data_IF_970810340569
#
_entry.id   IF_970810340569
#
_cell.length_a   1.000
_cell.length_b   1.000
_cell.length_c   1.000
_cell.angle_alpha   90.00
_cell.angle_beta   90.00
_cell.angle_gamma   90.00
#
_symmetry.space_group_name_H-M   'P 1'
#
loop_
_entity.id
_entity.type
_entity.pdbx_description
1 polymer ?
#
# COMPACT_ATOMS: atom_id res chain seq x y z
N UNK A 1 -47.97 11.60 -7.99
CA UNK A 1 -48.19 13.71 -8.68
C UNK A 1 -46.87 14.28 -8.17
N UNK A 2 -46.03 14.25 -6.82
CA UNK A 2 -45.51 15.38 -6.62
C UNK A 2 -44.22 14.99 -7.17
N UNK A 3 -43.69 13.47 -6.85
CA UNK A 3 -42.52 12.89 -7.92
C UNK A 3 -42.52 13.36 -9.22
N UNK A 4 -43.52 13.06 -9.84
CA UNK A 4 -43.37 13.19 -11.51
C UNK A 4 -43.61 14.59 -11.46
N UNK A 5 -44.21 15.51 -10.71
CA UNK A 5 -44.15 16.86 -11.00
C UNK A 5 -42.46 17.76 -10.70
N UNK A 6 -41.84 16.95 -9.41
CA UNK A 6 -40.73 16.93 -9.49
C UNK A 6 -39.80 16.79 -10.42
N UNK A 7 -39.87 15.85 -11.00
CA UNK A 7 -38.72 15.24 -11.87
C UNK A 7 -38.59 15.95 -13.00
N UNK A 8 -39.70 16.58 -13.99
CA UNK A 8 -40.32 17.61 -14.76
C UNK A 8 -39.21 19.06 -14.35
N UNK A 9 -39.68 19.42 -13.01
CA UNK A 9 -39.37 20.85 -12.64
C UNK A 9 -37.48 21.00 -12.53
N UNK A 10 -36.93 19.41 -12.36
CA UNK A 10 -35.24 19.52 -12.68
C UNK A 10 -35.31 19.87 -14.14
N UNK A 11 -35.82 19.05 -14.86
CA UNK A 11 -35.67 19.13 -16.43
C UNK A 11 -35.74 20.66 -17.08
N UNK A 12 -36.64 21.30 -16.67
CA UNK A 12 -37.66 22.62 -16.90
C UNK A 12 -36.02 23.72 -17.08
N UNK A 13 -35.12 23.89 -16.46
CA UNK A 13 -34.01 24.76 -17.02
C UNK A 13 -32.77 23.71 -16.75
N UNK A 14 -32.21 23.36 -17.93
CA UNK A 14 -31.76 22.18 -18.80
C UNK A 14 -30.32 22.72 -17.85
N UNK A 15 -29.68 24.00 -18.28
CA UNK A 15 -28.35 24.24 -17.98
C UNK A 15 -27.72 24.57 -17.10
N UNK A 16 -28.96 24.97 -15.78
CA UNK A 16 -28.50 24.43 -14.42
C UNK A 16 -28.62 23.43 -13.40
N UNK A 17 -29.48 22.74 -14.17
CA UNK A 17 -29.91 21.33 -13.59
C UNK A 17 -28.51 20.79 -13.58
N UNK A 18 -28.12 21.36 -15.18
CA UNK A 18 -26.82 20.25 -15.59
C UNK A 18 -25.34 20.81 -14.92
N UNK A 19 -25.58 22.44 -14.30
CA UNK A 19 -24.21 22.69 -13.48
C UNK A 19 -24.10 21.74 -12.37
N UNK A 20 -25.70 21.57 -11.76
CA UNK A 20 -25.08 21.28 -10.07
C UNK A 20 -25.10 19.82 -10.39
N UNK A 21 -25.76 18.84 -11.25
CA UNK A 21 -25.68 17.79 -11.41
C UNK A 21 -23.96 17.36 -11.58
N UNK A 22 -22.93 18.02 -13.01
CA UNK A 22 -21.87 18.16 -13.04
C UNK A 22 -20.58 18.15 -12.05
N UNK A 23 -21.34 19.34 -10.87
CA UNK A 23 -20.53 19.48 -9.78
C UNK A 23 -20.41 18.57 -9.00
N UNK A 24 -22.08 18.42 -8.67
CA UNK A 24 -22.12 17.25 -7.95
C UNK A 24 -21.10 15.90 -8.70
N UNK A 25 -21.12 15.50 -9.74
CA UNK A 25 -20.50 14.32 -10.05
C UNK A 25 -19.09 14.48 -10.02
N UNK A 26 -18.65 15.39 -10.82
CA UNK A 26 -16.93 15.78 -10.15
C UNK A 26 -16.86 15.66 -9.01
N UNK A 27 -17.43 16.41 -7.66
CA UNK A 27 -17.15 16.06 -6.31
C UNK A 27 -16.99 14.82 -5.69
N UNK A 28 -17.80 14.15 -6.46
CA UNK A 28 -18.21 12.78 -5.73
C UNK A 28 -16.78 11.73 -7.06
N UNK A 29 -16.69 12.03 -7.92
CA UNK A 29 -15.65 11.39 -8.79
C UNK A 29 -14.13 11.81 -7.52
N UNK A 30 -13.57 13.02 -7.76
CA UNK A 30 -12.92 13.26 -7.09
C UNK A 30 -12.42 12.75 -6.10
N UNK A 31 -13.33 12.80 -4.58
CA UNK A 31 -13.40 11.73 -3.68
C UNK A 31 -13.46 10.57 -3.54
N UNK A 32 -14.05 9.74 -3.98
CA UNK A 32 -14.25 8.89 -4.17
C UNK A 32 -13.03 7.71 -5.05
N UNK A 33 -12.37 8.59 -6.24
CA UNK A 33 -11.01 7.98 -6.42
C UNK A 33 -9.99 8.64 -5.63
N UNK A 34 -9.74 9.64 -5.15
CA UNK A 34 -8.65 9.82 -4.19
C UNK A 34 -8.98 8.85 -3.06
N UNK A 35 -10.06 9.06 -2.26
CA UNK A 35 -10.13 7.02 -1.29
C UNK A 35 -9.57 6.18 -2.19
N UNK A 36 -10.18 5.47 -3.05
CA UNK A 36 -9.96 4.54 -3.62
C UNK A 36 -8.43 4.51 -3.86
N UNK A 37 -7.70 5.32 -4.35
CA UNK A 37 -6.05 5.36 -4.29
C UNK A 37 -5.40 5.14 -3.30
N UNK A 38 -5.93 5.86 -2.15
CA UNK A 38 -5.22 5.69 -0.95
C UNK A 38 -5.34 4.36 0.01
N UNK A 39 -6.94 4.13 -0.13
CA UNK A 39 -7.18 2.36 0.29
C UNK A 39 -6.21 1.80 -0.63
N UNK A 40 -6.23 1.92 -1.95
CA UNK A 40 -5.24 0.77 -2.46
C UNK A 40 -3.73 0.61 -1.77
N UNK A 41 -3.22 1.72 -1.92
CA UNK A 41 -1.95 1.87 -1.18
C UNK A 41 -1.48 1.15 0.06
N UNK A 42 -2.27 1.26 1.02
CA UNK A 42 -2.60 1.26 2.32
C UNK A 42 -2.68 -0.15 2.30
N UNK A 43 -3.62 -0.89 1.76
CA UNK A 43 -4.05 -2.18 1.61
C UNK A 43 -2.50 -2.71 0.67
N UNK A 44 -2.14 -2.80 0.07
CA UNK A 44 -0.97 -2.93 -0.90
C UNK A 44 0.58 -3.26 0.05
N UNK A 45 0.25 -1.78 1.60
CA UNK A 45 1.33 -1.75 2.17
C UNK A 45 1.35 -2.97 3.48
N UNK A 46 -0.18 -3.28 3.73
CA UNK A 46 -0.56 -3.86 4.51
C UNK A 46 -0.27 -5.34 4.20
N UNK A 47 -0.66 -5.89 2.77
CA UNK A 47 0.10 -6.91 2.74
C UNK A 47 1.16 -7.39 2.60
N UNK A 48 1.86 -6.59 1.92
CA UNK A 48 3.40 -6.81 1.93
C UNK A 48 3.91 -7.13 3.65
N UNK A 49 3.20 -6.27 4.39
CA UNK A 49 4.04 -6.71 5.53
C UNK A 49 3.96 -8.10 6.31
N UNK A 50 2.31 -8.29 5.89
CA UNK A 50 1.91 -9.58 6.64
C UNK A 50 2.44 -10.43 5.83
N UNK A 51 2.40 -10.46 4.82
CA UNK A 51 3.00 -11.17 3.70
C UNK A 51 4.27 -11.71 3.59
N UNK A 52 5.30 -10.38 4.07
CA UNK A 52 6.80 -10.48 3.39
C UNK A 52 7.65 -10.18 4.64
N UNK A 53 7.08 -9.49 5.50
CA UNK A 53 7.71 -8.89 7.03
C UNK A 53 7.43 -9.21 8.09
N UNK A 54 6.23 -9.54 8.88
CA UNK A 54 5.79 -9.83 10.09
C UNK A 54 5.36 -11.09 10.27
N UNK A 55 3.97 -11.61 9.26
CA UNK A 55 3.08 -12.10 9.55
C UNK A 55 1.53 -12.16 10.30
N UNK A 56 1.25 -12.62 10.99
CA UNK A 56 -0.14 -11.90 11.60
C UNK A 56 0.07 -11.89 12.87
N UNK A 57 0.89 -12.93 13.37
CA UNK A 57 1.04 -12.98 15.04
C UNK A 57 2.72 -13.56 15.19
N UNK A 58 3.23 -12.77 16.25
CA UNK A 58 4.26 -13.65 16.65
C UNK A 58 4.71 -13.77 17.83
N UNK A 59 5.07 -14.44 18.32
CA UNK A 59 5.68 -15.19 20.17
C UNK A 59 6.86 -14.93 20.13
N UNK A 60 7.31 -14.56 21.24
CA UNK A 60 8.54 -14.06 21.60
C UNK A 60 8.90 -14.05 23.31
N UNK A 61 9.96 -13.82 23.68
CA UNK A 61 10.13 -14.08 25.03
C UNK A 61 9.96 -12.54 25.47
N UNK A 62 9.84 -12.11 26.72
CA UNK A 62 9.31 -10.60 26.76
C UNK A 62 10.58 -9.42 26.58
N UNK A 63 11.71 -10.25 27.30
CA UNK A 63 13.08 -9.57 27.60
C UNK A 63 13.38 -9.42 26.39
N UNK A 64 13.05 -10.46 24.95
CA UNK A 64 13.81 -10.41 23.98
C UNK A 64 13.36 -9.11 22.76
N UNK A 65 12.31 -8.81 22.90
CA UNK A 65 11.84 -7.53 21.82
C UNK A 65 12.75 -6.19 22.60
N UNK A 66 12.70 -6.29 23.86
CA UNK A 66 13.53 -4.53 24.07
C UNK A 66 15.29 -5.08 24.31
N UNK A 67 15.73 -5.71 24.02
CA UNK A 67 16.84 -5.67 24.35
C UNK A 67 17.89 -6.32 23.07
N UNK A 68 16.98 -7.33 22.31
CA UNK A 68 17.89 -8.16 21.31
C UNK A 68 18.52 -9.30 21.58
N UNK A 69 19.09 -9.81 22.80
CA UNK A 69 19.98 -10.59 23.60
C UNK A 69 19.32 -12.18 23.06
N UNK A 70 20.66 -12.34 22.92
CA UNK A 70 20.90 -14.05 22.37
C UNK A 70 19.94 -14.95 23.37
N UNK A 71 20.39 -15.08 24.76
CA UNK A 71 20.14 -15.52 26.12
C UNK A 71 18.46 -15.50 25.98
N UNK A 72 17.85 -14.57 25.17
CA UNK A 72 15.96 -14.81 25.77
C UNK A 72 15.03 -15.38 24.54
N UNK A 73 15.52 -16.85 24.73
CA UNK A 73 15.43 -17.83 23.78
C UNK A 73 13.74 -18.52 24.56
N UNK A 74 13.05 -19.04 23.42
CA UNK A 74 12.10 -20.10 23.71
C UNK A 74 12.64 -21.38 23.86
N UNK A 75 12.24 -21.74 24.74
CA UNK A 75 12.98 -23.37 25.03
C UNK A 75 12.79 -23.95 24.43
N UNK A 76 11.74 -24.12 23.67
CA UNK A 76 10.73 -25.22 23.00
C UNK A 76 9.94 -24.84 21.96
N UNK A 77 10.91 -23.94 20.97
CA UNK A 77 9.99 -23.10 20.42
C UNK A 77 9.67 -24.54 18.87
N UNK A 78 10.20 -25.25 18.62
CA UNK A 78 9.86 -25.91 17.84
C UNK A 78 8.68 -26.66 17.91
N UNK A 79 8.24 -27.32 19.90
CA UNK A 79 7.04 -27.98 19.82
C UNK A 79 5.94 -26.90 19.98
N UNK A 80 6.29 -25.52 20.64
CA UNK A 80 5.14 -24.47 20.26
C UNK A 80 4.94 -24.47 19.19
N UNK A 81 5.74 -24.34 18.15
CA UNK A 81 5.15 -24.10 16.53
C UNK A 81 4.55 -25.40 16.11
N UNK A 82 4.52 -26.67 16.79
CA UNK A 82 3.81 -27.96 16.43
C UNK A 82 2.32 -28.03 16.59
N UNK A 83 2.21 -27.80 18.36
CA UNK A 83 1.51 -27.28 18.55
C UNK A 83 0.36 -25.80 18.28
N UNK A 84 1.07 -24.91 17.85
CA UNK A 84 0.18 -23.74 16.91
C UNK A 84 -0.20 -24.24 15.57
N UNK A 85 0.38 -25.07 15.10
CA UNK A 85 -0.23 -25.61 13.82
C UNK A 85 -1.20 -26.44 13.77
N UNK A 86 -1.61 -27.16 15.03
CA UNK A 86 -2.45 -27.52 15.02
C UNK A 86 -3.83 -27.23 15.09
N UNK A 87 -4.11 -25.64 15.29
CA UNK A 87 -5.06 -24.92 15.46
C UNK A 87 -5.48 -24.85 13.92
N UNK A 88 -7.31 -25.09 14.04
CA UNK A 88 -7.65 -25.00 12.63
C UNK A 88 -7.55 -23.49 11.89
N UNK A 89 -7.21 -22.51 12.92
CA UNK A 89 -7.42 -21.32 12.49
C UNK A 89 -6.26 -20.83 11.51
N UNK A 90 -5.37 -21.78 11.77
CA UNK A 90 -3.53 -21.62 11.59
C UNK A 90 -3.40 -21.89 10.05
N UNK A 91 -2.90 -21.16 8.99
CA UNK A 91 -2.40 -21.83 7.91
C UNK A 91 -0.99 -22.22 7.94
N UNK A 92 -0.05 -21.35 8.26
CA UNK A 92 1.40 -22.24 8.27
C UNK A 92 2.33 -21.30 9.70
N UNK A 93 3.18 -21.77 10.27
CA UNK A 93 3.84 -21.24 10.95
C UNK A 93 5.48 -22.00 10.81
N UNK A 94 6.47 -20.82 11.87
CA UNK A 94 7.46 -20.85 11.77
C UNK A 94 8.13 -20.38 12.60
N UNK A 95 9.63 -21.10 13.05
CA UNK A 95 10.24 -20.02 14.08
C UNK A 95 11.52 -20.15 13.80
N UNK A 96 12.67 -18.76 14.25
CA UNK A 96 13.49 -18.07 13.86
C UNK A 96 14.26 -17.92 15.25
N UNK A 97 15.86 -18.33 14.73
CA UNK A 97 16.66 -17.44 15.33
C UNK A 97 17.26 -15.81 14.27
N UNK A 98 16.90 -14.87 15.26
CA UNK A 98 17.42 -13.64 15.60
C UNK A 98 19.12 -13.39 15.73
N UNK A 99 19.30 -13.04 15.13
CA UNK A 99 21.15 -12.01 15.39
C UNK A 99 21.41 -11.32 15.17
N UNK A 100 21.88 -9.76 15.81
CA UNK A 100 22.03 -8.67 15.19
C UNK A 100 23.79 -9.34 15.11
N UNK A 101 24.51 -8.65 13.77
CA UNK A 101 25.32 -8.78 13.47
C UNK A 101 26.22 -7.66 12.64
N UNK A 102 27.05 -7.34 11.64
CA UNK A 102 27.92 -7.14 10.47
C UNK A 102 27.76 -8.22 9.51
N UNK A 103 27.75 -7.97 8.34
CA UNK A 103 27.78 -8.18 7.16
C UNK A 103 28.92 -8.00 6.13
N UNK A 104 29.76 -8.38 5.87
CA UNK A 104 31.14 -7.54 5.28
C UNK A 104 31.15 -8.05 3.90
N UNK A 105 32.06 -7.38 3.12
CA UNK A 105 32.68 -7.78 1.79
C UNK A 105 34.41 -7.31 1.59
N UNK A 106 35.25 -7.70 0.60
CA UNK A 106 36.07 -7.49 0.63
C UNK A 106 36.63 -5.85 0.93
N UNK A 107 35.03 -4.91 0.42
CA UNK A 107 35.09 -3.47 0.60
C UNK A 107 34.44 -2.61 1.32
N UNK A 108 33.60 -3.20 1.85
CA UNK A 108 32.36 -3.00 2.36
C UNK A 108 31.65 -3.34 3.51
N UNK A 109 31.16 -2.42 5.07
CA UNK A 109 30.65 -3.74 5.99
C UNK A 109 29.05 -2.88 6.28
N UNK A 110 27.97 -3.52 6.65
CA UNK A 110 26.97 -3.08 7.33
C UNK A 110 26.31 -4.16 8.14
N UNK A 111 25.98 -2.97 9.27
CA UNK A 111 25.21 -3.92 10.47
C UNK A 111 24.21 -4.53 9.99
N UNK A 112 23.37 -5.71 10.36
CA UNK A 112 22.62 -6.86 9.80
C UNK A 112 21.79 -7.91 10.69
N UNK A 113 20.61 -7.65 10.68
CA UNK A 113 20.20 -8.58 11.49
C UNK A 113 19.78 -9.82 10.57
N UNK A 114 20.44 -11.09 10.90
CA UNK A 114 20.75 -12.54 10.29
C UNK A 114 19.63 -13.22 11.12
N UNK A 115 18.68 -13.59 10.37
CA UNK A 115 17.42 -14.68 10.78
C UNK A 115 17.80 -15.73 9.96
N UNK A 116 18.37 -16.69 11.07
CA UNK A 116 18.25 -18.77 10.83
C UNK A 116 16.97 -18.96 10.80
N UNK A 117 16.00 -19.76 9.90
CA UNK A 117 15.10 -20.13 9.16
C UNK A 117 15.22 -20.80 8.64
N UNK A 118 13.62 -21.94 9.05
CA UNK A 118 13.27 -23.22 8.37
C UNK A 118 12.74 -23.17 7.10
N UNK A 119 13.86 -22.97 5.85
CA UNK A 119 13.25 -22.49 4.56
C UNK A 119 11.96 -23.32 4.04
N UNK A 120 11.79 -23.87 4.33
CA UNK A 120 10.56 -24.51 3.81
C UNK A 120 8.95 -24.12 4.60
N UNK A 121 9.23 -23.54 6.34
CA UNK A 121 8.09 -23.30 6.48
C UNK A 121 8.46 -21.67 6.58
N UNK A 122 9.14 -21.37 6.24
CA UNK A 122 9.38 -19.60 5.80
C UNK A 122 8.55 -19.66 4.63
N UNK A 123 8.76 -20.06 3.41
CA UNK A 123 8.08 -19.80 2.16
C UNK A 123 6.32 -19.95 2.73
N UNK A 124 5.74 -20.94 3.38
CA UNK A 124 4.46 -21.23 3.59
C UNK A 124 3.78 -19.60 4.60
N UNK A 125 4.93 -19.02 5.66
CA UNK A 125 4.61 -17.99 6.52
C UNK A 125 5.02 -16.60 5.71
N UNK A 126 6.18 -16.67 5.43
CA UNK A 126 6.12 -15.55 4.83
C UNK A 126 6.92 -14.97 2.92
N UNK A 127 6.01 -16.52 2.81
CA UNK A 127 6.82 -16.10 0.90
C UNK A 127 7.75 -16.03 0.15
N UNK A 128 9.07 -16.34 0.75
CA UNK A 128 10.43 -15.46 0.76
C UNK A 128 10.80 -15.80 -0.49
N UNK A 129 10.34 -16.80 -1.37
CA UNK A 129 10.39 -17.42 -2.18
C UNK A 129 10.17 -16.76 -3.30
N UNK A 130 8.77 -15.96 -2.99
CA UNK A 130 8.44 -15.08 -4.26
C UNK A 130 8.92 -13.89 -4.63
N UNK A 131 9.81 -12.94 -3.72
CA UNK A 131 10.10 -12.20 -3.50
C UNK A 131 11.30 -12.12 -3.93
N UNK A 132 12.10 -13.56 -5.03
CA UNK A 132 12.99 -13.55 -5.27
C UNK A 132 13.61 -12.51 -6.43
N UNK A 133 14.33 -11.73 -6.77
CA UNK A 133 14.87 -10.97 -7.63
C UNK A 133 14.88 -12.35 -9.00
N UNK A 134 14.44 -11.95 -9.99
CA UNK A 134 14.58 -12.67 -11.32
C UNK A 134 16.38 -12.44 -11.73
N UNK A 135 16.70 -13.40 -12.15
CA UNK A 135 18.55 -13.52 -12.56
C UNK A 135 19.25 -13.12 -11.20
N UNK A 136 18.77 -12.88 -10.64
CA UNK A 136 19.92 -12.74 -8.59
C UNK A 136 20.49 -14.39 -8.14
N UNK A 137 20.08 -15.65 -9.04
CA UNK A 137 20.36 -16.85 -8.30
C UNK A 137 18.82 -17.67 -8.32
N UNK A 138 19.17 -18.18 -6.87
CA UNK A 138 17.84 -19.32 -6.42
C UNK A 138 17.46 -18.63 -4.59
N UNK A 139 16.23 -18.98 -3.95
CA UNK A 139 15.76 -19.59 -3.12
C UNK A 139 16.62 -19.72 -2.15
N UNK A 140 16.44 -20.06 -1.09
CA UNK A 140 17.77 -20.82 -0.42
C UNK A 140 16.85 -22.01 0.02
N UNK A 141 17.00 -23.24 -0.23
CA UNK A 141 16.59 -24.68 -0.68
C UNK A 141 17.05 -25.69 0.42
N UNK A 142 16.50 -26.44 1.07
CA UNK A 142 16.77 -27.12 2.55
C UNK A 142 17.76 -28.03 2.38
N UNK A 143 18.33 -28.48 0.77
CA UNK A 143 19.35 -29.41 0.63
C UNK A 143 20.34 -28.47 0.20
N UNK A 144 20.60 -27.06 0.34
CA UNK A 144 21.64 -26.44 -0.50
C UNK A 144 22.95 -26.52 0.63
N UNK A 145 23.96 -27.09 -0.23
CA UNK A 145 25.37 -27.30 -0.05
C UNK A 145 26.12 -26.26 0.91
N UNK A 146 26.16 -26.14 2.36
CA UNK A 146 27.28 -25.39 3.10
C UNK A 146 26.57 -23.72 3.43
N UNK A 147 27.46 -23.38 3.68
CA UNK A 147 26.90 -21.75 4.87
C UNK A 147 26.02 -21.16 3.24
N UNK A 148 24.83 -21.03 3.08
CA UNK A 148 24.41 -20.16 2.20
C UNK A 148 23.70 -18.39 2.85
N UNK A 149 23.10 -17.76 1.88
CA UNK A 149 22.94 -16.83 2.34
C UNK A 149 21.59 -15.82 1.37
N UNK A 150 20.86 -15.52 1.76
CA UNK A 150 19.15 -15.18 1.43
C UNK A 150 19.73 -13.36 1.90
N UNK A 151 19.81 -12.10 0.68
CA UNK A 151 19.45 -10.86 1.26
C UNK A 151 19.01 -10.14 0.20
N UNK A 152 18.51 -8.48 0.87
CA UNK A 152 17.80 -7.78 0.16
C UNK A 152 18.89 -7.44 -1.06
N UNK A 153 18.02 -6.61 -1.95
CA UNK A 153 18.71 -5.95 -2.93
C UNK A 153 19.38 -4.96 -3.13
N UNK A 154 18.89 -3.92 -1.94
CA UNK A 154 19.47 -2.76 -1.46
C UNK A 154 20.96 -2.82 -0.57
N UNK A 155 20.96 -4.44 0.45
CA UNK A 155 22.04 -4.60 0.99
C UNK A 155 23.26 -5.32 -0.16
N UNK A 156 22.92 -5.73 -1.08
CA UNK A 156 23.65 -6.19 -2.46
C UNK A 156 24.42 -5.32 -2.59
N UNK A 157 23.29 -3.86 -3.47
CA UNK A 157 23.87 -2.79 -3.40
C UNK A 157 25.22 -2.37 -2.94
N UNK A 158 24.52 -1.84 -1.62
CA UNK A 158 25.32 -1.27 -0.36
C UNK A 158 27.15 -2.02 0.16
N UNK A 159 26.81 -3.08 -0.22
CA UNK A 159 27.83 -3.93 0.11
C UNK A 159 28.93 -3.99 -1.37
N UNK A 160 28.53 -3.46 -2.36
CA UNK A 160 29.45 -3.69 -3.86
C UNK A 160 29.11 -5.31 -4.20
N UNK A 161 28.42 -5.93 -4.45
CA UNK A 161 28.19 -7.26 -4.25
C UNK A 161 27.43 -7.49 -6.27
N UNK A 162 26.75 -6.20 -6.26
CA UNK A 162 25.69 -6.14 -7.80
C UNK A 162 26.66 -5.08 -8.03
N UNK A 163 27.48 -5.91 -9.43
CA UNK A 163 28.41 -4.57 -9.97
C UNK A 163 27.64 -4.35 -11.88
N UNK A 164 27.87 -3.31 -12.24
CA UNK A 164 27.64 -3.13 -13.33
C UNK A 164 28.29 -3.54 -14.39
N UNK A 165 28.26 -4.23 -15.74
CA UNK A 165 28.81 -4.21 -16.82
C UNK A 165 28.42 -4.01 -17.86
N UNK A 166 29.11 -3.34 -18.82
CA UNK A 166 28.88 -3.00 -20.24
C UNK A 166 29.33 -4.06 -21.03
N UNK A 167 28.55 -4.99 -21.98
CA UNK A 167 28.77 -6.04 -22.73
C UNK A 167 27.87 -5.69 -24.37
N UNK A 168 28.40 -6.39 -25.34
CA UNK A 168 28.14 -5.68 -26.84
C UNK A 168 26.61 -6.28 -26.51
N UNK A 169 26.25 -6.90 -26.09
CA UNK A 169 25.00 -7.95 -25.91
C UNK A 169 23.97 -6.82 -25.05
N UNK A 170 24.65 -6.27 -24.20
CA UNK A 170 23.61 -4.96 -24.26
C UNK A 170 23.09 -3.90 -24.60
N UNK A 171 23.96 -3.32 -25.62
CA UNK A 171 23.64 -2.53 -26.56
C UNK A 171 22.51 -2.65 -27.98
N UNK A 172 22.88 -4.82 -28.13
CA UNK A 172 21.64 -5.19 -28.45
C UNK A 172 19.93 -4.91 -28.13
N UNK A 173 20.46 -5.69 -26.35
CA UNK A 173 19.52 -4.97 -25.62
C UNK A 173 18.65 -4.29 -25.70
N UNK A 174 19.58 -3.03 -25.60
CA UNK A 174 18.61 -1.77 -25.77
C UNK A 174 17.86 -1.38 -26.74
N UNK A 175 18.87 -1.56 -27.83
CA UNK A 175 18.01 -1.24 -29.17
C UNK A 175 16.70 -2.00 -29.12
N UNK A 176 16.60 -3.52 -28.92
CA UNK A 176 15.55 -4.32 -29.25
C UNK A 176 13.92 -3.65 -27.55
N UNK A 177 15.18 -2.83 -27.05
CA UNK A 177 13.61 -2.36 -26.09
C UNK A 177 13.61 -0.83 -26.37
N UNK A 178 14.15 -0.21 -27.69
CA UNK A 178 13.33 0.73 -27.90
C UNK A 178 14.44 2.06 -27.92
N UNK A 179 15.31 1.32 -27.14
CA UNK A 179 16.46 2.76 -27.52
C UNK A 179 17.04 3.29 -29.03
N UNK A 180 17.40 4.14 -29.47
CA UNK A 180 17.69 4.61 -30.53
C UNK A 180 19.29 3.95 -30.75
N UNK A 181 19.27 3.53 -32.23
CA UNK A 181 20.50 3.05 -32.22
C UNK A 181 21.58 4.21 -32.05
N UNK A 182 21.47 5.44 -32.75
CA UNK A 182 22.30 6.66 -32.66
C UNK A 182 23.01 6.32 -30.47
N UNK A 183 21.43 6.44 -29.80
CA UNK A 183 22.47 6.37 -28.24
C UNK A 183 22.71 5.54 -27.78
N UNK A 184 21.81 4.12 -28.38
CA UNK A 184 22.93 2.99 -27.66
C UNK A 184 24.34 2.36 -28.09
N UNK A 185 24.89 3.26 -29.47
CA UNK A 185 26.13 2.83 -29.87
C UNK A 185 26.69 3.86 -29.15
N UNK A 186 26.93 4.61 -28.69
CA UNK A 186 27.90 5.46 -27.30
C UNK A 186 28.07 4.50 -26.28
N UNK A 187 27.66 3.54 -25.95
CA UNK A 187 27.92 2.32 -25.09
C UNK A 187 28.89 1.68 -25.62
N UNK A 188 29.37 1.26 -27.23
CA UNK A 188 30.09 0.55 -27.91
C UNK A 188 31.59 0.82 -26.66
N UNK A 189 32.14 1.89 -26.97
CA UNK A 189 33.52 2.67 -26.92
C UNK A 189 33.70 1.81 -25.02
N UNK A 190 32.54 2.10 -24.33
CA UNK A 190 32.69 1.15 -23.06
C UNK A 190 32.47 -0.33 -22.79
N UNK A 191 32.08 -1.07 -24.09
CA UNK A 191 31.95 -2.23 -23.65
C UNK A 191 32.84 -3.25 -23.32
N UNK A 192 32.77 -3.91 -22.40
CA UNK A 192 33.67 -4.63 -21.36
C UNK A 192 34.52 -4.26 -20.32
N UNK A 193 33.67 -2.53 -20.29
CA UNK A 193 33.99 -2.09 -18.78
C UNK A 193 33.54 -2.24 -17.79
N UNK A 194 34.06 -2.68 -16.23
CA UNK A 194 33.16 -3.15 -15.19
C UNK A 194 33.74 -1.73 -14.27
N UNK A 195 31.83 -1.54 -13.50
CA UNK A 195 32.20 -0.32 -12.59
C UNK A 195 31.74 -1.63 -11.25
N UNK A 196 32.03 -0.92 -10.23
CA UNK A 196 32.27 -1.77 -8.83
C UNK A 196 30.22 -1.01 -8.17
N UNK A 197 30.27 0.08 -8.36
CA UNK A 197 28.91 0.40 -8.11
C UNK A 197 28.15 1.25 -9.05
N UNK A 198 26.90 1.74 -8.74
CA UNK A 198 25.62 2.33 -8.97
C UNK A 198 26.35 3.79 -9.59
N UNK A 199 26.76 4.10 -8.25
CA UNK A 199 27.27 5.46 -8.67
C UNK A 199 28.67 5.74 -9.49
N UNK A 200 29.38 5.13 -9.57
CA UNK A 200 30.49 5.06 -11.03
C UNK A 200 30.18 4.84 -11.70
N UNK A 201 28.87 4.24 -12.05
CA UNK A 201 28.30 3.96 -13.23
C UNK A 201 27.58 5.27 -14.29
N UNK A 202 26.68 5.62 -12.81
CA UNK A 202 25.86 6.79 -13.40
C UNK A 202 26.80 7.71 -13.63
N UNK A 203 27.92 8.26 -13.09
CA UNK A 203 28.92 9.48 -13.47
C UNK A 203 29.86 9.36 -14.48
N UNK A 204 29.68 8.08 -14.90
CA UNK A 204 30.32 7.56 -16.36
C UNK A 204 29.07 7.67 -17.57
N UNK A 205 28.29 7.13 -16.89
CA UNK A 205 26.86 7.70 -18.09
C UNK A 205 26.31 9.03 -17.89
N UNK A 206 26.63 10.15 -17.00
CA UNK A 206 26.44 11.26 -17.44
C UNK A 206 27.85 12.24 -18.20
N UNK A 207 29.25 11.55 -18.88
CA UNK A 207 29.70 11.68 -19.39
C UNK A 207 29.73 11.90 -20.73
N UNK A 208 28.72 10.65 -20.94
CA UNK A 208 28.44 10.15 -22.67
C UNK A 208 26.60 10.78 -22.81
N UNK A 209 26.27 10.69 -22.25
CA UNK A 209 24.42 11.03 -22.43
C UNK A 209 24.35 12.66 -22.04
N UNK A 210 23.31 12.88 -23.23
CA UNK A 210 23.32 14.16 -21.97
C UNK A 210 22.00 14.28 -21.47
N UNK A 211 21.60 15.19 -20.74
CA UNK A 211 20.35 15.22 -19.61
C UNK A 211 18.92 14.53 -19.98
N UNK A 212 18.47 15.12 -20.90
CA UNK A 212 17.19 14.44 -21.85
C UNK A 212 17.29 12.89 -22.25
N UNK A 213 18.55 12.35 -22.71
CA UNK A 213 18.90 11.13 -22.75
C UNK A 213 19.25 10.02 -21.71
N UNK A 214 19.20 10.94 -20.14
CA UNK A 214 19.52 10.30 -19.01
C UNK A 214 18.65 10.02 -18.39
N UNK A 215 17.48 11.16 -18.76
CA UNK A 215 16.12 10.98 -17.60
C UNK A 215 14.85 10.28 -18.35
N UNK A 216 15.67 9.67 -20.04
CA UNK A 216 14.62 8.61 -20.73
C UNK A 216 15.01 7.57 -20.92
N UNK A 217 16.28 7.00 -20.93
CA UNK A 217 17.42 5.91 -21.37
C UNK A 217 17.88 5.53 -19.92
N UNK A 218 18.62 6.23 -19.20
CA UNK A 218 19.14 6.01 -17.99
C UNK A 218 18.42 4.78 -16.91
N UNK A 219 17.69 5.15 -16.41
CA UNK A 219 16.93 4.36 -15.61
C UNK A 219 17.18 2.56 -16.47
N UNK A 220 16.31 2.33 -17.72
CA UNK A 220 16.93 1.14 -18.31
C UNK A 220 18.01 0.60 -18.57
N UNK A 221 19.02 1.99 -19.39
CA UNK A 221 20.37 1.38 -19.00
C UNK A 221 20.85 0.63 -17.55
N UNK A 222 21.07 1.24 -16.52
CA UNK A 222 21.10 0.98 -15.14
C UNK A 222 20.52 -0.47 -15.32
N UNK A 223 19.36 -1.01 -15.42
CA UNK A 223 18.64 -2.09 -15.22
C UNK A 223 19.34 -3.23 -15.73
N UNK A 224 19.94 -3.26 -16.88
CA UNK A 224 20.27 -3.98 -18.18
C UNK A 224 21.99 -4.10 -17.71
N UNK A 225 22.62 -2.87 -17.02
CA UNK A 225 23.67 -3.37 -17.16
C UNK A 225 24.38 -3.96 -15.84
N UNK A 226 23.09 -4.27 -14.94
CA UNK A 226 23.51 -4.69 -13.59
C UNK A 226 23.28 -6.09 -13.86
N UNK A 227 25.16 -6.51 -13.17
CA UNK A 227 25.52 -8.06 -13.47
C UNK A 227 25.46 -8.54 -11.86
N UNK A 228 24.71 -9.15 -11.45
CA UNK A 228 24.96 -10.38 -10.55
C UNK A 228 26.04 -11.22 -9.66
N UNK A 229 27.24 -11.20 -8.77
CA UNK A 229 28.17 -12.48 -9.35
C UNK A 229 27.47 -13.46 -8.49
N UNK A 230 27.06 -14.75 -8.85
CA UNK A 230 26.49 -15.70 -8.21
C UNK A 230 27.89 -16.32 -7.48
N UNK A 231 27.23 -16.74 -6.16
CA UNK A 231 28.49 -17.30 -5.09
C UNK A 231 29.06 -16.41 -4.36
N UNK A 232 28.69 -14.99 -4.87
CA UNK A 232 29.65 -13.89 -3.84
C UNK A 232 29.98 -14.36 -2.27
N UNK A 233 31.11 -14.14 -2.13
CA UNK A 233 31.65 -14.24 -0.42
C UNK A 233 31.06 -13.48 0.15
N UNK A 234 29.81 -13.62 1.35
CA UNK A 234 29.63 -12.40 2.57
C UNK A 234 29.71 -13.10 3.52
N UNK A 235 30.55 -12.54 4.81
CA UNK A 235 31.34 -12.50 5.70
C UNK A 235 30.16 -12.27 6.78
N UNK A 236 29.87 -12.89 7.88
CA UNK A 236 29.18 -12.48 8.44
C UNK A 236 29.34 -12.47 9.90
N UNK A 237 29.44 -11.53 11.07
CA UNK A 237 29.88 -12.07 12.19
C UNK A 237 29.40 -11.15 13.37
N UNK A 238 29.00 -12.14 14.08
CA UNK A 238 28.30 -11.55 15.23
C UNK A 238 28.92 -11.89 16.90
N UNK A 239 28.30 -12.11 17.73
CA UNK A 239 28.28 -12.56 19.21
C UNK A 239 27.75 -13.45 19.45
N UNK A 240 28.04 -14.70 19.71
CA UNK A 240 27.35 -15.81 20.41
C UNK A 240 26.63 -15.55 21.64
N UNK A 241 26.39 -16.67 22.47
CA UNK A 241 25.75 -17.03 23.80
C UNK A 241 26.87 -16.57 24.70
N UNK A 242 27.62 -17.31 24.60
CA UNK A 242 28.83 -17.03 25.66
C UNK A 242 29.38 -15.58 25.45
N UNK A 243 29.35 -14.38 25.44
CA UNK A 243 29.57 -13.40 24.78
C UNK A 243 30.83 -13.72 23.63
N UNK A 244 31.45 -14.55 23.04
CA UNK A 244 32.09 -14.31 22.09
C UNK A 244 31.96 -13.85 20.28
N UNK A 245 32.73 -13.31 20.21
CA UNK A 245 32.63 -12.95 18.56
C UNK A 245 33.14 -14.03 17.33
N UNK A 246 32.13 -14.35 17.16
CA UNK A 246 31.96 -15.61 15.78
C UNK A 246 31.38 -14.86 14.44
N UNK A 247 31.36 -16.00 14.11
CA UNK A 247 30.99 -15.64 12.22
C UNK A 247 31.39 -17.11 11.32
N UNK A 248 30.88 -16.77 10.13
CA UNK A 248 31.17 -17.41 9.27
C UNK A 248 31.55 -17.07 7.95
N UNK A 249 32.14 -17.68 7.00
CA UNK A 249 32.03 -17.53 5.39
C UNK A 249 30.23 -18.34 4.99
N UNK A 250 29.36 -16.96 4.00
CA UNK A 250 28.38 -17.69 3.68
C UNK A 250 28.79 -17.41 1.91
N UNK A 251 27.99 -17.76 1.05
CA UNK A 251 27.87 -17.67 -0.17
C UNK A 251 26.51 -17.04 -0.51
N UNK A 252 26.25 -16.20 -0.91
CA UNK A 252 25.13 -15.48 -1.78
C UNK A 252 23.98 -16.64 -2.67
N UNK A 253 22.65 -17.09 -2.21
CA UNK A 253 22.52 -17.85 -2.98
C UNK A 253 21.19 -17.27 -3.85
N UNK A 254 20.89 -15.64 -3.95
CA UNK A 254 20.09 -15.30 -4.25
C UNK A 254 19.60 -13.78 -3.78
N UNK A 255 19.40 -12.68 -4.66
CA UNK A 255 18.65 -11.80 -3.77
C UNK A 255 17.14 -11.76 -3.60
N UNK A 256 16.34 -11.15 -2.75
CA UNK A 256 15.06 -10.78 -2.54
C UNK A 256 15.06 -9.51 -2.85
N UNK A 257 13.68 -8.90 -3.33
CA UNK A 257 13.19 -7.69 -3.58
C UNK A 257 12.36 -7.32 -3.06
N UNK A 258 12.46 -6.47 -1.59
CA UNK A 258 10.85 -5.88 -0.91
C UNK A 258 10.65 -4.39 -1.49
N UNK A 259 9.31 -4.08 -1.20
CA UNK A 259 8.74 -2.90 -1.12
C UNK A 259 9.62 -1.71 -0.34
N UNK A 260 10.15 -2.43 1.18
CA UNK A 260 10.53 -2.12 2.40
C UNK A 260 12.23 -1.96 2.08
N UNK A 261 12.81 -0.79 1.99
CA UNK A 261 14.25 -1.42 1.75
C UNK A 261 14.75 -0.53 3.02
N UNK A 262 14.43 -0.25 4.05
CA UNK A 262 14.74 -0.30 5.11
C UNK A 262 15.06 -1.95 5.50
N UNK A 263 14.47 -2.73 5.60
CA UNK A 263 14.47 -4.42 5.83
C UNK A 263 15.56 -4.93 4.87
N UNK A 264 15.11 -4.60 3.60
CA UNK A 264 16.36 -5.38 2.52
C UNK A 264 17.61 -4.92 2.98
N UNK A 265 17.85 -3.67 3.04
CA UNK A 265 19.21 -2.76 3.63
C UNK A 265 20.18 -3.95 4.96
N UNK A 266 18.86 -4.36 5.35
CA UNK A 266 19.47 -4.68 7.41
C UNK A 266 19.58 -5.98 7.36
N UNK A 267 18.16 -7.12 6.54
CA UNK A 267 17.86 -8.28 7.27
C UNK A 267 18.90 -8.98 5.92
N UNK A 268 19.23 -10.66 6.46
CA UNK A 268 19.85 -11.35 5.94
C UNK A 268 18.96 -12.75 6.60
N UNK A 269 18.98 -13.69 5.42
CA UNK A 269 18.50 -14.92 6.14
C UNK A 269 19.52 -16.34 5.69
N UNK A 270 19.19 -16.66 6.72
CA UNK A 270 20.32 -18.12 5.90
C UNK A 270 19.37 -18.99 6.81
N UNK A 271 19.88 -20.72 6.95
CA UNK A 271 19.38 -21.51 7.41
C UNK A 271 19.55 -21.87 8.73
N UNK A 272 18.09 -22.15 9.53
CA UNK A 272 18.56 -21.87 10.98
C UNK A 272 19.37 -22.97 11.23
N UNK A 273 20.08 -24.25 10.85
CA UNK A 273 20.98 -24.98 11.45
C UNK A 273 22.29 -24.20 11.73
N UNK A 274 22.81 -23.36 10.41
CA UNK A 274 23.82 -22.82 10.37
C UNK A 274 24.22 -21.71 11.44
N UNK A 275 22.77 -20.79 11.47
CA UNK A 275 22.89 -19.84 12.45
C UNK A 275 23.57 -20.47 13.89
N UNK A 276 22.49 -21.81 14.44
CA UNK A 276 22.05 -22.50 15.51
C UNK A 276 23.57 -23.11 15.93
N UNK A 277 23.82 -23.30 14.73
CA UNK A 277 25.53 -24.23 15.16
C UNK A 277 26.97 -22.93 15.19
N UNK A 278 27.01 -22.11 14.98
CA UNK A 278 27.47 -21.00 14.55
C UNK A 278 27.19 -19.94 16.07
N UNK A 279 26.33 -20.10 16.23
CA UNK A 279 25.67 -19.13 17.72
C UNK A 279 25.98 -20.50 19.60
N UNK A 280 25.82 -21.25 18.83
CA UNK A 280 25.64 -22.04 19.90
C UNK A 280 24.88 -23.02 20.72
N UNK A 281 23.41 -22.68 19.90
CA UNK A 281 22.16 -22.19 20.80
C UNK A 281 21.50 -23.66 20.14
N UNK A 282 21.16 -24.53 20.85
CA UNK A 282 20.57 -25.91 21.10
C UNK A 282 19.32 -26.01 19.97
N UNK A 283 19.02 -27.01 18.79
CA UNK A 283 18.22 -27.33 18.23
C UNK A 283 16.95 -27.48 18.75
N UNK A 284 15.86 -26.50 17.85
CA UNK A 284 14.82 -26.72 18.49
C UNK A 284 14.20 -25.40 19.62
N UNK A 285 15.45 -24.85 19.51
CA UNK A 285 15.46 -23.36 20.91
C UNK A 285 14.91 -22.11 19.38
N UNK A 286 14.13 -21.05 19.69
CA UNK A 286 13.93 -19.89 18.84
C UNK A 286 13.79 -18.77 19.25
N UNK A 287 14.12 -17.43 18.75
CA UNK A 287 13.78 -15.95 19.31
C UNK A 287 12.30 -15.80 19.36
N UNK A 288 11.90 -15.92 17.95
CA UNK A 288 10.24 -15.76 17.46
C UNK A 288 10.28 -16.84 16.35
N UNK A 289 8.46 -17.18 17.10
CA UNK A 289 7.66 -17.66 16.16
C UNK A 289 7.10 -17.05 15.61
N UNK A 290 6.43 -17.46 14.18
CA UNK A 290 5.77 -16.52 13.69
C UNK A 290 4.50 -17.70 13.03
N UNK A 291 3.04 -16.65 12.92
CA UNK A 291 2.16 -17.38 12.67
C UNK A 291 1.39 -16.95 11.51
N UNK A 292 0.88 -17.41 10.64
CA UNK A 292 0.16 -16.91 9.52
C UNK A 292 -1.30 -17.56 9.78
N UNK A 293 -2.08 -16.67 9.69
CA UNK A 293 -3.69 -17.31 10.25
C UNK A 293 -4.48 -17.60 8.49
N UNK A 294 -5.19 -18.58 8.44
CA UNK A 294 -6.26 -18.77 7.07
C UNK A 294 -7.25 -17.30 7.38
N UNK A 295 -7.21 -16.23 7.88
CA UNK A 295 -8.33 -15.09 8.07
C UNK A 295 -7.28 -14.05 9.07
N UNK A 296 -6.92 -12.90 8.29
CA UNK A 296 -6.36 -11.55 9.27
C UNK A 296 -7.05 -10.99 9.95
N UNK A 297 -8.74 -11.50 9.83
CA UNK A 297 -9.47 -11.33 10.76
C UNK A 297 -10.05 -11.74 12.16
N UNK A 298 -9.04 -12.81 12.25
CA UNK A 298 -9.35 -13.95 13.23
C UNK A 298 -8.37 -13.51 14.27
N UNK A 299 -6.96 -12.37 13.65
CA UNK A 299 -5.90 -12.14 14.15
C UNK A 299 -6.12 -11.86 15.84
N UNK A 300 -6.76 -11.22 15.96
CA UNK A 300 -7.18 -10.75 17.95
C UNK A 300 -7.81 -11.89 18.63
N UNK A 301 -9.02 -12.32 18.25
CA UNK A 301 -9.28 -14.12 18.87
C UNK A 301 -8.43 -14.84 19.06
N UNK A 302 -7.29 -15.11 17.94
CA UNK A 302 -6.53 -16.66 17.93
C UNK A 302 -5.11 -15.45 18.76
N UNK A 303 -4.66 -14.43 18.91
CA UNK A 303 -3.60 -13.60 19.57
C UNK A 303 -4.18 -13.98 21.22
N UNK A 304 -5.56 -14.11 21.70
CA UNK A 304 -5.71 -13.91 23.02
C UNK A 304 -5.73 -15.67 23.45
N UNK A 305 -6.44 -16.35 22.33
CA UNK A 305 -6.11 -17.61 22.59
C UNK A 305 -4.71 -18.25 22.65
N UNK A 306 -3.62 -17.58 22.18
CA UNK A 306 -2.33 -18.46 22.18
C UNK A 306 -1.73 -17.37 23.23
N UNK A 307 -1.93 -16.81 24.05
CA UNK A 307 -1.52 -16.05 25.34
C UNK A 307 -1.95 -16.75 26.18
N UNK A 308 -3.15 -17.19 26.36
CA UNK A 308 -3.87 -18.34 27.26
C UNK A 308 -2.67 -19.23 27.50
N UNK A 309 -2.16 -20.08 26.20
CA UNK A 309 -2.09 -21.23 26.27
C UNK A 309 -0.17 -21.13 26.40
N UNK A 310 0.38 -19.73 25.87
CA UNK A 310 1.75 -20.00 26.03
C UNK A 310 1.76 -18.93 27.72
N UNK A 311 1.75 -19.27 28.68
CA UNK A 311 2.08 -17.92 29.45
C UNK A 311 3.57 -18.32 29.73
N UNK A 312 3.65 -16.09 29.95
CA UNK A 312 5.31 -16.56 30.06
C UNK A 312 5.88 -15.90 28.51
N UNK A 313 5.37 -16.10 27.23
CA UNK A 313 5.92 -15.79 26.34
C UNK A 313 5.48 -14.38 26.07
N UNK A 314 5.78 -13.41 25.23
CA UNK A 314 5.34 -12.01 24.63
C UNK A 314 4.55 -12.81 23.08
N UNK A 315 3.02 -12.56 23.26
CA UNK A 315 2.63 -12.81 21.86
C UNK A 315 1.63 -11.76 21.49
N UNK A 316 2.31 -11.21 20.20
CA UNK A 316 1.88 -10.03 19.49
C UNK A 316 1.00 -10.05 18.53
N UNK A 317 -0.16 -9.54 18.26
CA UNK A 317 -0.71 -9.14 17.22
C UNK A 317 0.15 -8.34 15.77
N UNK A 318 -0.06 -8.48 14.73
CA UNK A 318 0.57 -7.44 13.88
C UNK A 318 0.19 -5.97 13.95
N UNK A 319 -0.70 -5.80 14.33
CA UNK A 319 -0.92 -4.46 14.80
C UNK A 319 0.03 -3.73 16.04
N UNK A 320 0.58 -4.60 17.12
CA UNK A 320 1.34 -4.60 18.40
C UNK A 320 2.78 -4.44 17.61
N UNK A 321 2.94 -5.06 16.73
CA UNK A 321 4.60 -5.83 16.16
C UNK A 321 4.54 -4.26 15.51
N UNK A 322 3.94 -4.07 14.31
CA UNK A 322 3.66 -2.75 13.14
C UNK A 322 2.95 -1.83 13.58
N UNK A 323 3.36 -1.14 15.23
CA UNK A 323 2.32 0.02 15.54
C UNK A 323 2.18 1.58 14.46
N UNK A 324 3.54 2.03 14.19
CA UNK A 324 3.24 2.90 12.77
C UNK A 324 2.29 2.47 11.50
N UNK A 325 1.86 1.55 11.67
CA UNK A 325 1.42 0.94 10.07
C UNK A 325 0.08 1.34 10.57
N UNK A 326 -0.29 0.54 11.93
CA UNK A 326 -1.52 0.28 11.88
C UNK A 326 -1.93 1.77 12.30
N UNK A 327 -1.51 2.97 13.25
CA UNK A 327 -1.52 4.23 12.88
C UNK A 327 -1.83 5.30 11.88
N UNK A 328 -0.77 4.47 10.90
CA UNK A 328 -1.02 5.37 9.31
C UNK A 328 -2.66 4.81 8.60
N UNK A 329 -3.15 3.18 9.07
CA UNK A 329 -3.90 2.69 8.80
C UNK A 329 -5.20 3.77 9.18
N UNK A 330 -4.80 4.04 10.74
CA UNK A 330 -5.90 4.69 11.43
C UNK A 330 -6.38 6.41 10.82
N UNK A 331 -4.60 6.37 10.82
CA UNK A 331 -4.82 8.24 10.58
C UNK A 331 -5.85 8.30 8.87
N UNK A 332 -5.76 7.34 7.75
CA UNK A 332 -5.85 7.27 6.46
C UNK A 332 -7.70 6.89 6.67
N UNK A 333 -7.91 6.51 7.40
CA UNK A 333 -9.64 6.24 7.69
C UNK A 333 -10.15 7.45 8.15
N UNK A 334 -9.74 8.74 8.96
CA UNK A 334 -10.21 9.66 9.51
C UNK A 334 -9.80 10.72 8.42
N UNK A 335 -9.12 10.34 8.02
CA UNK A 335 -8.91 11.54 6.38
C UNK A 335 -9.92 11.22 5.27
N UNK A 336 -10.56 9.67 5.03
CA UNK A 336 -11.49 9.47 4.36
C UNK A 336 -12.52 10.16 4.60
N UNK A 337 -12.89 10.21 6.35
CA UNK A 337 -14.11 10.84 6.82
C UNK A 337 -14.07 12.58 6.75
N UNK A 338 -12.55 13.12 7.02
CA UNK A 338 -12.84 14.31 6.55
C UNK A 338 -12.81 14.32 5.46
N UNK A 339 -12.08 14.01 4.26
CA UNK A 339 -12.95 14.44 3.01
C UNK A 339 -14.06 14.57 2.36
N UNK A 340 -14.96 13.14 2.84
CA UNK A 340 -15.86 12.63 2.32
C UNK A 340 -16.83 14.05 3.15
N UNK A 341 -16.70 14.66 4.33
CA UNK A 341 -17.51 15.50 4.97
C UNK A 341 -17.01 17.00 3.95
N UNK A 342 -16.00 17.14 3.86
CA UNK A 342 -15.51 18.42 2.82
C UNK A 342 -16.64 18.09 1.54
N UNK A 343 -16.62 16.95 1.07
CA UNK A 343 -16.84 16.87 -0.52
C UNK A 343 -18.87 17.27 -0.13
N UNK A 344 -19.38 16.54 0.75
CA UNK A 344 -20.63 16.81 1.36
C UNK A 344 -21.09 17.86 1.31
N UNK A 345 -20.03 19.28 1.85
CA UNK A 345 -20.17 20.30 2.43
C UNK A 345 -20.18 21.02 1.20
N UNK A 346 -19.51 20.89 0.30
CA UNK A 346 -19.04 21.28 -1.12
C UNK A 346 -20.57 21.47 -2.14
N UNK A 347 -20.95 19.89 -1.84
CA UNK A 347 -22.23 19.63 -2.94
C UNK A 347 -23.23 20.60 -2.30
N UNK A 348 -23.56 20.86 -0.58
CA UNK A 348 -24.48 20.97 0.06
C UNK A 348 -24.50 22.32 -0.50
N UNK A 349 -23.78 23.19 -0.36
CA UNK A 349 -23.65 24.49 -1.00
C UNK A 349 -23.49 24.87 -2.16
N UNK A 350 -23.43 24.00 -3.30
CA UNK A 350 -23.90 23.91 -4.76
C UNK A 350 -25.07 23.85 -4.95
N UNK A 351 -26.03 22.61 -3.85
CA UNK A 351 -27.49 22.69 -4.43
C UNK A 351 -28.30 24.09 -3.55
N UNK A 352 -27.85 24.26 -2.31
CA UNK A 352 -28.19 25.53 -1.34
C UNK A 352 -28.38 26.54 -2.71
N UNK A 353 -27.40 27.14 -3.53
CA UNK A 353 -27.08 28.32 -3.70
C UNK A 353 -28.13 28.15 -5.06
N UNK A 354 -28.11 26.66 -5.46
CA UNK A 354 -28.90 27.18 -7.27
C UNK A 354 -30.48 26.48 -6.32
N UNK A 355 -31.02 25.91 -5.59
CA UNK A 355 -32.22 25.83 -5.39
C UNK A 355 -32.72 27.28 -4.77
N UNK A 356 -31.69 28.13 -3.70
CA UNK A 356 -32.32 29.68 -3.58
C UNK A 356 -32.67 29.98 -5.06
N UNK A 357 -31.93 30.24 -5.67
CA UNK A 357 -32.26 31.03 -7.38
C UNK A 357 -33.59 30.23 -7.76
N UNK A 358 -33.39 28.70 -8.06
CA UNK A 358 -34.97 28.31 -7.98
C UNK A 358 -35.82 28.62 -7.57
N UNK A 359 -35.80 28.67 -5.98
CA UNK A 359 -37.05 29.43 -5.81
C UNK A 359 -37.94 30.98 -6.09
N UNK A 360 -36.59 31.62 -6.10
CA UNK A 360 -36.81 33.12 -6.18
C UNK A 360 -37.16 33.24 -7.65
N UNK A 361 -36.56 32.62 -8.81
CA UNK A 361 -37.46 32.53 -9.89
C UNK A 361 -38.62 32.28 -9.95
N UNK A 362 -39.34 31.69 -9.24
CA UNK A 362 -40.41 30.47 -9.08
C UNK A 362 -41.50 30.99 -8.07
N UNK A 363 -41.69 32.26 -7.67
CA UNK A 363 -41.88 33.07 -6.79
C UNK A 363 -43.57 32.95 -7.29
N UNK A 364 -44.03 33.36 -7.72
CA UNK A 364 -45.30 33.79 -9.07
C UNK A 364 -45.66 32.24 -9.03
N UNK A 365 -45.22 31.57 -9.43
CA UNK A 365 -45.52 29.70 -9.96
C UNK A 365 -46.04 29.33 -8.25
N UNK A 366 -45.11 29.28 -7.54
CA UNK A 366 -45.74 28.95 -6.48
C UNK A 366 -46.56 29.33 -5.43
N UNK A 367 -47.13 30.88 -5.64
CA UNK A 367 -48.16 31.31 -5.04
C UNK A 367 -48.87 30.94 -5.77
N UNK A 368 -49.30 30.84 -6.82
CA UNK A 368 -50.74 29.83 -7.92
C UNK A 368 -50.88 29.17 -7.00
N UNK A 369 -49.84 28.05 -7.35
CA UNK A 369 -50.33 26.50 -6.68
C UNK A 369 -50.87 26.58 -5.41
N UNK A 370 -49.85 27.04 -4.32
CA UNK A 370 -51.18 27.79 -2.91
C UNK A 370 -51.90 28.60 -3.00
N UNK A 371 -52.58 29.40 -4.07
CA UNK A 371 -53.78 29.76 -4.00
C UNK A 371 -54.89 29.24 -4.48
N UNK A 372 -54.29 28.11 -5.33
CA UNK A 372 -55.27 27.12 -6.04
C UNK A 372 -55.57 25.96 -4.86
N UNK A 373 -54.80 25.87 -3.74
CA UNK A 373 -55.30 25.35 -3.01
C UNK A 373 -54.10 24.06 -2.39
N UNK A 374 -52.90 24.36 -3.15
CA UNK A 374 -52.01 23.40 -2.47
C UNK A 374 -51.05 23.80 -1.01
N UNK A 375 -51.61 23.13 -0.57
CA UNK A 375 -50.93 22.86 1.08
C UNK A 375 -49.22 23.22 1.33
N UNK A 376 -48.94 24.32 2.02
CA UNK A 376 -47.49 24.16 2.25
C UNK A 376 -46.55 23.24 2.26
N UNK A 377 -47.12 21.54 2.88
CA UNK A 377 -46.61 20.65 2.98
C UNK A 377 -45.92 19.59 2.14
N UNK A 378 -46.84 20.11 0.74
CA UNK A 378 -47.01 19.37 -0.39
C UNK A 378 -45.97 20.72 -1.35
N UNK A 379 -45.98 21.71 -1.05
CA UNK A 379 -44.87 22.38 -1.63
C UNK A 379 -43.04 22.27 -1.07
N UNK A 380 -43.39 21.79 0.65
CA UNK A 380 -42.09 21.29 0.95
C UNK A 380 -41.28 20.09 0.17
N UNK A 381 -42.23 18.86 0.21
CA UNK A 381 -41.63 17.80 -0.04
C UNK A 381 -41.33 17.75 -1.80
N UNK A 382 -42.53 18.75 -2.39
CA UNK A 382 -41.89 19.10 -4.00
C UNK A 382 -40.37 19.52 -4.18
N UNK A 383 -39.92 20.34 -3.27
CA UNK A 383 -39.19 20.57 -3.69
C UNK A 383 -37.79 19.95 -3.04
N UNK A 384 -38.29 19.21 -2.00
CA UNK A 384 -36.82 18.36 -1.52
C UNK A 384 -36.59 17.13 -2.51
N UNK A 385 -38.06 16.88 -3.06
CA UNK A 385 -37.79 15.83 -3.80
C UNK A 385 -37.23 16.17 -5.09
N UNK A 386 -36.92 17.30 -5.58
CA UNK A 386 -36.09 18.03 -6.61
C UNK A 386 -34.84 18.06 -6.17
N UNK A 387 -34.45 18.41 -5.35
CA UNK A 387 -33.22 18.32 -4.75
C UNK A 387 -32.82 17.01 -4.66
N UNK A 388 -33.54 15.86 -4.14
CA UNK A 388 -33.11 14.39 -3.85
C UNK A 388 -32.94 14.05 -5.63
N UNK A 389 -33.85 14.38 -6.57
CA UNK A 389 -33.28 13.88 -7.89
C UNK A 389 -32.10 14.01 -8.34
N UNK A 390 -31.58 16.17 -8.05
CA UNK A 390 -30.48 16.48 -8.42
C UNK A 390 -29.34 15.60 -8.45
N UNK A 391 -29.41 15.89 -6.67
CA UNK A 391 -28.35 14.82 -5.93
C UNK A 391 -28.36 13.65 -6.42
N UNK A 392 -29.47 12.63 -6.59
CA UNK A 392 -29.06 11.69 -7.02
C UNK A 392 -27.90 11.29 -8.45
N UNK A 393 -29.09 12.20 -9.56
CA UNK A 393 -28.21 11.75 -10.25
C UNK A 393 -27.35 12.32 -10.76
N UNK A 394 -27.05 13.58 -9.81
CA UNK A 394 -25.21 13.62 -10.07
C UNK A 394 -24.34 13.07 -9.55
N UNK A 395 -24.84 12.24 -8.40
CA UNK A 395 -23.88 11.33 -7.50
C UNK A 395 -23.93 9.74 -8.44
N UNK A 396 -24.89 9.16 -8.67
CA UNK A 396 -25.25 8.19 -9.76
C UNK A 396 -24.02 8.73 -10.86
N UNK A 397 -23.93 9.49 -11.61
CA UNK A 397 -23.19 9.57 -12.83
C UNK A 397 -21.38 9.99 -12.15
N UNK A 398 -21.46 10.43 -10.71
CA UNK A 398 -20.28 10.47 -10.81
C UNK A 398 -19.28 9.26 -9.80
N UNK A 399 -20.72 8.36 -9.54
CA UNK A 399 -20.11 6.91 -9.46
C UNK A 399 -19.79 6.47 -9.97
N UNK A 400 -20.56 6.46 -11.07
CA UNK A 400 -19.91 5.41 -12.40
C UNK A 400 -18.94 5.84 -13.03
N UNK A 401 -18.23 7.23 -13.23
CA UNK A 401 -17.38 7.54 -13.30
C UNK A 401 -16.06 7.01 -12.86
N UNK A 402 -16.70 7.52 -11.30
CA UNK A 402 -15.26 6.51 -10.29
C UNK A 402 -15.45 5.26 -10.65
N UNK A 403 -16.07 4.40 -10.49
CA UNK A 403 -16.13 2.91 -11.03
C UNK A 403 -15.69 2.60 -12.47
N UNK A 404 -15.41 3.35 -13.29
CA UNK A 404 -15.15 3.05 -14.63
C UNK A 404 -13.95 3.31 -14.37
N UNK A 405 -13.00 4.92 -13.64
CA UNK A 405 -11.86 5.31 -13.82
C UNK A 405 -11.11 4.37 -12.89
N UNK A 406 -11.46 4.25 -11.56
CA UNK A 406 -11.23 3.13 -10.75
C UNK A 406 -11.09 1.69 -11.52
N UNK A 407 -11.59 0.73 -11.90
CA UNK A 407 -11.85 -0.11 -12.60
C UNK A 407 -10.16 -0.34 -13.80
N UNK A 408 -10.53 0.80 -14.50
CA UNK A 408 -9.37 1.15 -15.68
C UNK A 408 -7.71 1.39 -14.77
N UNK A 409 -7.53 2.07 -13.47
CA UNK A 409 -6.19 2.05 -13.04
C UNK A 409 -6.15 0.94 -11.97
N UNK A 410 -7.08 0.27 -11.68
CA UNK A 410 -6.64 -0.92 -10.82
C UNK A 410 -5.87 -2.29 -11.91
N UNK A 411 -6.80 -2.29 -12.99
CA UNK A 411 -5.49 -2.95 -13.83
C UNK A 411 -4.38 -2.12 -13.81
N UNK A 412 -3.96 -0.50 -14.45
CA UNK A 412 -2.75 -0.93 -15.39
C UNK A 412 -2.04 -0.35 -13.95
N UNK A 413 -2.43 0.08 -12.43
CA UNK A 413 -1.52 0.45 -11.56
C UNK A 413 -1.59 2.25 -12.09
N UNK A 414 -1.75 3.02 -10.73
CA UNK A 414 -0.70 4.49 -11.13
C UNK A 414 0.79 4.37 -10.92
N UNK A 415 1.51 4.85 -11.48
CA UNK A 415 2.71 4.73 -11.19
C UNK A 415 3.29 6.23 -11.12
N UNK A 416 4.06 6.08 -9.65
CA UNK A 416 4.16 7.18 -9.21
C UNK A 416 5.94 7.03 -8.92
N UNK A 417 6.24 6.89 -9.99
CA UNK A 417 7.97 6.47 -10.42
C UNK A 417 9.06 7.60 -9.90
N UNK A 418 8.18 8.64 -10.43
CA UNK A 418 9.11 10.31 -10.12
C UNK A 418 9.07 10.50 -8.50
N UNK A 419 8.62 9.92 -7.81
CA UNK A 419 8.91 9.62 -6.35
C UNK A 419 9.06 8.65 -5.68
N UNK A 420 9.54 7.37 -6.21
CA UNK A 420 9.87 6.09 -6.01
C UNK A 420 10.51 6.21 -5.11
N UNK A 421 11.44 6.33 -4.35
CA UNK A 421 12.33 6.88 -3.72
C UNK A 421 11.92 7.10 -2.31
N UNK A 422 11.03 8.15 -2.35
CA UNK A 422 10.17 8.86 -1.11
C UNK A 422 9.35 7.90 -0.87
N UNK A 423 8.25 7.13 -1.61
CA UNK A 423 7.66 6.14 -0.85
C UNK A 423 7.88 4.86 -1.12
N UNK A 424 9.06 4.31 -1.33
CA UNK A 424 9.59 2.53 -0.88
C UNK A 424 10.73 3.58 0.67
N UNK A 425 11.00 4.80 0.95
CA UNK A 425 11.71 4.95 2.28
C UNK A 425 10.66 4.87 3.24
N UNK A 426 9.01 5.48 3.11
CA UNK A 426 8.43 4.43 3.67
C UNK A 426 7.45 3.38 3.85
N UNK A 427 8.33 2.54 2.74
CA UNK A 427 7.48 1.38 2.79
C UNK A 427 6.61 1.16 1.70
N UNK A 428 6.31 2.26 1.01
CA UNK A 428 5.29 1.79 0.14
C UNK A 428 5.73 2.00 -1.55
N UNK A 429 5.16 0.91 -2.13
CA UNK A 429 5.54 0.30 -3.38
C UNK A 429 5.11 1.67 -4.35
N UNK A 430 5.67 2.09 -5.30
CA UNK A 430 5.66 3.39 -6.19
C UNK A 430 4.51 3.29 -7.74
N UNK A 431 4.10 1.82 -7.39
CA UNK A 431 2.86 1.30 -7.99
C UNK A 431 1.59 1.08 -7.23
N UNK A 432 0.75 1.58 -7.38
CA UNK A 432 -0.28 1.93 -6.35
C UNK A 432 -1.41 1.40 -7.15
N UNK A 433 -2.65 0.34 -7.04
CA UNK A 433 -3.80 -0.08 -7.76
C UNK A 433 -4.76 0.50 -6.81
N UNK A 434 -5.49 1.51 -7.24
CA UNK A 434 -6.49 1.98 -6.50
C UNK A 434 -7.86 0.83 -6.36
N UNK A 435 -8.33 0.50 -5.03
CA UNK A 435 -9.04 -0.25 -4.48
C UNK A 435 -10.36 0.29 -3.49
N UNK A 436 -11.35 -0.16 -3.44
CA UNK A 436 -12.60 0.01 -2.52
C UNK A 436 -13.57 -0.74 -2.68
N UNK A 437 -14.01 -0.95 -2.05
CA UNK A 437 -15.11 -1.88 -1.91
C UNK A 437 -16.48 -1.34 -1.94
N UNK A 438 -17.39 -2.19 -2.33
CA UNK A 438 -18.80 -1.92 -2.66
C UNK A 438 -19.49 -1.29 -1.76
N UNK A 439 -19.58 -1.61 -0.56
CA UNK A 439 -20.18 -1.15 0.69
C UNK A 439 -19.87 0.41 1.19
N UNK A 440 -18.83 1.17 -0.09
CA UNK A 440 -18.35 2.80 0.02
C UNK A 440 -19.24 3.15 -0.76
N UNK A 441 -19.82 2.33 -1.90
CA UNK A 441 -20.51 3.09 -2.79
C UNK A 441 -22.18 3.33 -2.41
N UNK A 442 -22.45 2.19 -1.88
CA UNK A 442 -23.67 2.05 -0.79
C UNK A 442 -24.08 3.42 0.26
N UNK A 443 -22.74 3.16 1.62
CA UNK A 443 -22.73 4.54 2.35
C UNK A 443 -22.66 6.01 1.52
N UNK A 444 -21.54 5.73 0.12
CA UNK A 444 -22.04 7.64 -0.19
C UNK A 444 -23.52 7.74 -1.17
N UNK A 445 -24.07 6.79 -1.32
CA UNK A 445 -25.09 7.00 -1.69
C UNK A 445 -26.46 7.49 -0.66
N UNK A 446 -26.26 7.04 0.24
CA UNK A 446 -27.03 7.33 1.59
C UNK A 446 -27.02 8.58 2.19
N UNK A 447 -25.04 9.36 2.20
CA UNK A 447 -24.87 10.37 2.41
C UNK A 447 -25.36 11.45 1.23
N UNK A 448 -25.10 11.16 -0.20
CA UNK A 448 -25.91 12.29 -1.02
C UNK A 448 -27.47 12.74 -0.83
N UNK A 449 -27.95 11.56 -0.63
CA UNK A 449 -29.46 11.72 -0.40
C UNK A 449 -29.80 12.03 0.76
N UNK A 450 -29.03 12.04 1.81
CA UNK A 450 -29.19 12.83 2.96
C UNK A 450 -28.91 14.00 2.69
N UNK A 451 -27.79 14.34 2.29
CA UNK A 451 -26.96 15.93 1.91
C UNK A 451 -28.00 16.78 1.23
N UNK A 452 -28.65 16.20 0.19
CA UNK A 452 -29.40 16.53 -0.80
C UNK A 452 -31.12 17.27 0.20
N UNK A 453 -31.50 16.45 0.84
CA UNK A 453 -32.38 16.88 1.88
C UNK A 453 -32.12 17.85 2.23
N UNK A 454 -31.17 17.74 3.52
CA UNK A 454 -30.57 18.93 4.37
C UNK A 454 -29.88 20.22 3.77
N UNK A 455 -29.40 20.21 2.34
CA UNK A 455 -29.35 21.10 1.89
C UNK A 455 -30.40 22.00 1.16
N UNK A 456 -31.79 21.18 1.17
CA UNK A 456 -32.58 21.56 0.26
C UNK A 456 -33.67 22.28 1.43
N UNK A 457 -33.99 21.79 2.58
CA UNK A 457 -34.30 22.40 3.97
C UNK A 457 -34.87 24.06 3.95
N UNK A 458 -33.58 24.68 3.49
CA UNK A 458 -33.51 26.25 3.95
C UNK A 458 -33.98 26.97 2.78
N UNK A 459 -33.86 26.70 1.36
CA UNK A 459 -34.68 26.93 0.32
C UNK A 459 -36.55 26.79 0.23
N UNK A 460 -36.31 25.27 0.94
CA UNK A 460 -37.72 25.34 0.68
C UNK A 460 -38.62 25.53 2.01
N UNK A 461 -37.64 25.75 2.93
CA UNK A 461 -38.57 26.91 3.99
C UNK A 461 -39.03 28.34 4.24
N UNK A 462 -38.06 28.52 3.23
CA UNK A 462 -37.94 30.25 2.60
C UNK A 462 -38.65 30.44 1.56
N UNK A 463 -39.28 29.38 0.50
CA UNK A 463 -40.27 29.36 -0.42
C UNK A 463 -42.01 29.20 0.37
N UNK A 464 -41.65 28.27 1.38
CA UNK A 464 -43.07 28.50 2.30
C UNK A 464 -43.78 29.92 2.92
N UNK A 465 -42.69 31.10 2.95
CA UNK A 465 -42.80 32.12 4.25
C UNK A 465 -43.24 33.38 3.03
N UNK A 466 -42.92 33.01 1.57
CA UNK A 466 -44.06 33.94 0.40
C UNK A 466 -45.26 33.98 0.34
N UNK A 467 -45.56 35.33 0.89
CA UNK A 467 -47.12 35.45 0.73
C UNK A 467 -47.92 35.29 -0.81
N UNK A 468 -48.98 34.43 -0.68
CA UNK A 468 -49.34 34.56 -1.95
C UNK A 468 -49.61 35.70 -2.64
N UNK A 469 -50.16 36.54 -2.11
CA UNK A 469 -50.70 38.20 -2.22
C UNK A 469 -49.37 38.72 -3.03
N UNK A 470 -48.54 38.82 -1.97
CA UNK A 470 -47.10 39.45 -2.93
C UNK A 470 -46.59 39.20 -3.67
N UNK A 471 -47.03 37.41 -3.65
CA UNK A 471 -46.41 36.70 -4.97
C UNK A 471 -47.27 37.83 -6.49
N UNK A 472 -48.27 37.88 -6.22
CA UNK A 472 -49.06 38.31 -7.37
C UNK A 472 -48.93 39.76 -7.62
N UNK A 473 -48.55 40.45 -6.90
CA UNK A 473 -48.51 41.65 -6.88
C UNK A 473 -46.85 42.33 -7.74
N UNK A 474 -45.59 41.91 -7.39
CA UNK A 474 -44.38 42.18 -7.78
C UNK A 474 -44.45 42.47 -9.71
N UNK A 475 -44.26 43.47 -10.18
CA UNK A 475 -44.45 44.18 -11.38
C UNK A 475 -42.75 43.69 -11.57
#
# INVERSE_FOLDING_TARGET
MITKTAWKNVWRNKIRSFVVIASVAVGIFAGTFSVAVMEGAIAQRLDDALNHEVAHIQITHAEFRANNDLNFLLEHADKMAEKIRSLEEVEAVSYRLVVTGMANTASKSSGVIINGVDTEREKQVLGLDKILKEGSGSYLEKDDAGNRAYIGEDLAKYLNIIRFTLTDAIVDSLMAKGVPPETAEKLQPLAGTRFKNERTFRKKMESVFTREEQKEYGPLISEISRSFRKNARLALTFVDRDNYHTGGMFRINGLYDLTNNMLESTHVFVHYEDLARLTGIPPGQGHLIMVRLNDVDQTEPVTSKLKELFPGTEVMNWKQIQPELAMLEGMARMMYGFFMVIILAALAFGIVNTMLMVVLERTKELGMLAAIGMNKKKVFRMILTESVFLSLVGGVIGMIISKIVIALTARQGINFSGYKEGFEAMGFTSHIYPHIGNDFFILVTILIILTGILAAIYPALKALKLDPADALRTE
#
